data_IF_340263789453
#
_entry.id   IF_340263789453
#
_cell.length_a   1.000
_cell.length_b   1.000
_cell.length_c   1.000
_cell.angle_alpha   90.00
_cell.angle_beta   90.00
_cell.angle_gamma   90.00
#
_symmetry.space_group_name_H-M   'P 1'
#
loop_
_entity.id
_entity.type
_entity.pdbx_description
1 polymer ?
#
# COMPACT_ATOMS: atom_id res chain seq x y z
N UNK A 1 69.81 -6.07 12.94
CA UNK A 1 68.74 -4.59 13.08
C UNK A 1 67.66 -4.69 12.66
N UNK A 2 66.25 -5.50 12.70
CA UNK A 2 65.63 -5.52 12.05
C UNK A 2 64.88 -4.35 12.11
N UNK A 3 64.57 -3.89 10.70
CA UNK A 3 64.03 -2.42 9.96
C UNK A 3 62.26 -2.90 10.58
N UNK A 4 61.71 -2.57 11.49
CA UNK A 4 60.36 -2.37 12.08
C UNK A 4 59.52 -2.29 10.63
N UNK A 5 58.52 -2.39 9.67
CA UNK A 5 57.78 -2.32 8.71
C UNK A 5 56.71 -0.96 9.43
N UNK A 6 56.88 0.21 9.41
CA UNK A 6 56.05 1.20 9.36
C UNK A 6 54.40 0.83 8.99
N UNK A 7 53.77 0.79 10.05
CA UNK A 7 52.62 0.41 9.69
C UNK A 7 51.98 1.55 9.05
N UNK A 8 51.70 1.35 7.42
CA UNK A 8 51.48 2.63 6.85
C UNK A 8 50.42 3.26 7.18
N UNK A 9 50.21 4.76 7.25
CA UNK A 9 48.87 5.02 6.97
C UNK A 9 47.68 4.82 5.65
N UNK A 10 48.17 4.36 4.67
CA UNK A 10 47.60 3.44 3.66
C UNK A 10 47.20 2.74 4.17
N UNK A 11 47.69 1.50 4.74
CA UNK A 11 46.98 0.22 5.25
C UNK A 11 45.88 0.76 5.89
N UNK A 12 46.06 1.13 6.77
CA UNK A 12 45.08 2.07 8.30
C UNK A 12 43.39 2.46 7.30
N UNK A 13 43.96 3.56 6.22
CA UNK A 13 42.89 4.00 5.45
C UNK A 13 42.07 3.27 4.67
N UNK A 14 42.53 1.54 4.16
CA UNK A 14 42.46 0.99 3.34
C UNK A 14 41.46 -0.10 3.87
N UNK A 15 41.70 -0.68 5.11
CA UNK A 15 41.36 -0.87 6.47
C UNK A 15 39.43 -0.49 6.78
N UNK A 16 39.93 0.70 6.59
CA UNK A 16 38.75 1.22 7.13
C UNK A 16 37.27 1.37 6.22
N UNK A 17 38.23 1.71 4.78
CA UNK A 17 36.82 1.33 3.94
C UNK A 17 36.87 0.27 3.45
N UNK A 18 37.44 -0.78 4.05
CA UNK A 18 36.90 -2.33 3.71
C UNK A 18 35.84 -2.45 5.00
N UNK A 19 35.99 -2.16 6.05
CA UNK A 19 35.01 -2.39 7.20
C UNK A 19 33.47 -1.25 7.23
N UNK A 20 33.69 -0.47 6.73
CA UNK A 20 32.71 0.40 6.24
C UNK A 20 31.66 0.00 4.98
N UNK A 21 32.61 -0.24 3.86
CA UNK A 21 32.44 -1.25 2.86
C UNK A 21 31.24 -2.53 3.84
N UNK A 22 31.63 -3.14 4.61
CA UNK A 22 30.98 -4.12 5.04
C UNK A 22 30.18 -3.86 5.66
N UNK A 23 29.88 -2.68 6.82
CA UNK A 23 29.09 -2.14 7.17
C UNK A 23 27.82 -2.23 6.30
N UNK A 24 27.92 -1.11 5.79
CA UNK A 24 26.90 -0.24 4.33
C UNK A 24 26.14 -2.30 4.26
N UNK A 25 26.93 -2.94 3.94
CA UNK A 25 26.59 -4.73 3.11
C UNK A 25 25.54 -5.02 4.52
N UNK A 26 26.43 -5.07 5.82
CA UNK A 26 24.82 -5.40 6.55
C UNK A 26 23.68 -4.60 7.22
N UNK A 27 23.66 -3.11 7.16
CA UNK A 27 22.39 -2.37 7.32
C UNK A 27 21.69 -2.62 5.71
N UNK A 28 22.13 -3.05 4.48
CA UNK A 28 21.50 -3.23 3.53
C UNK A 28 20.66 -4.93 3.72
N UNK A 29 21.40 -5.61 4.21
CA UNK A 29 20.82 -6.97 4.42
C UNK A 29 20.06 -6.79 5.66
N UNK A 30 19.85 -5.59 6.64
CA UNK A 30 19.00 -5.85 7.91
C UNK A 30 18.25 -5.41 7.40
N UNK A 31 18.11 -4.14 6.42
CA UNK A 31 17.00 -3.33 6.37
C UNK A 31 16.41 -4.32 4.99
N UNK A 32 17.01 -4.92 4.44
CA UNK A 32 16.16 -6.03 3.15
C UNK A 32 15.47 -7.18 4.18
N UNK A 33 15.71 -7.91 5.09
CA UNK A 33 14.74 -8.95 6.22
C UNK A 33 14.27 -7.98 6.68
N UNK A 34 13.98 -6.96 7.47
CA UNK A 34 12.93 -6.17 8.14
C UNK A 34 11.91 -5.88 7.15
N UNK A 35 11.93 -5.22 6.38
CA UNK A 35 11.34 -4.96 5.02
C UNK A 35 10.47 -6.51 4.53
N UNK A 36 11.05 -7.36 3.92
CA UNK A 36 10.59 -8.79 4.14
C UNK A 36 9.50 -8.74 4.91
N UNK A 37 10.15 -9.03 6.53
CA UNK A 37 9.11 -9.42 7.14
C UNK A 37 8.24 -8.51 7.86
N UNK A 38 8.12 -7.35 7.39
CA UNK A 38 7.29 -6.56 7.75
C UNK A 38 5.54 -6.52 6.50
N UNK A 39 6.45 -6.45 5.07
CA UNK A 39 5.79 -6.93 3.64
C UNK A 39 5.25 -8.34 4.40
N UNK A 40 5.82 -9.39 4.69
CA UNK A 40 4.83 -10.77 5.01
C UNK A 40 3.93 -10.39 6.53
N UNK A 41 4.02 -9.79 7.25
CA UNK A 41 2.82 -9.21 8.01
C UNK A 41 1.42 -8.55 7.23
N UNK A 42 1.44 -7.42 6.21
CA UNK A 42 0.64 -6.78 5.40
C UNK A 42 0.49 -7.52 4.34
N UNK A 43 1.18 -8.73 3.78
CA UNK A 43 0.40 -9.52 2.85
C UNK A 43 -0.29 -10.52 3.46
N UNK A 44 0.15 -10.80 4.70
CA UNK A 44 -0.70 -12.16 5.50
C UNK A 44 -2.27 -11.35 5.88
N UNK A 45 -2.16 -9.65 6.08
CA UNK A 45 -3.41 -8.94 6.40
C UNK A 45 -4.39 -8.78 5.38
N UNK A 46 -3.51 -8.49 4.19
CA UNK A 46 -4.49 -8.66 3.25
C UNK A 46 -5.03 -9.32 2.40
N UNK A 47 -4.30 -10.81 2.39
CA UNK A 47 -4.79 -12.28 2.52
C UNK A 47 -5.96 -12.35 3.24
N UNK A 48 -6.37 -12.09 4.39
CA UNK A 48 -7.57 -12.52 4.97
C UNK A 48 -8.53 -11.43 4.95
N UNK A 49 -8.11 -10.14 4.90
CA UNK A 49 -9.21 -8.85 4.15
C UNK A 49 -10.06 -9.42 3.04
N UNK A 50 -8.70 -9.83 1.96
CA UNK A 50 -8.83 -10.41 0.43
C UNK A 50 -10.30 -11.65 0.63
N UNK A 51 -9.86 -12.71 1.36
CA UNK A 51 -10.77 -13.54 1.51
C UNK A 51 -12.11 -13.08 2.36
N UNK A 52 -11.91 -12.55 3.27
CA UNK A 52 -13.30 -11.95 3.75
C UNK A 52 -14.08 -10.98 2.83
N UNK A 53 -13.45 -10.11 2.07
CA UNK A 53 -14.17 -9.33 1.70
C UNK A 53 -14.95 -9.92 -0.18
N UNK A 54 -14.27 -11.66 -0.24
CA UNK A 54 -14.59 -12.78 -1.24
C UNK A 54 -15.63 -12.90 -0.66
N UNK A 55 -16.17 -13.52 0.79
CA UNK A 55 -16.96 -14.15 1.41
C UNK A 55 -18.19 -13.12 1.05
N UNK A 56 -18.07 -11.98 1.85
CA UNK A 56 -19.02 -11.30 1.81
C UNK A 56 -19.46 -11.11 0.58
N UNK A 57 -18.76 -10.83 -0.41
CA UNK A 57 -19.21 -10.46 -1.85
C UNK A 57 -20.24 -11.90 -2.18
N UNK A 58 -19.63 -13.01 -2.20
CA UNK A 58 -20.54 -14.15 -2.28
C UNK A 58 -22.02 -14.08 -1.47
N UNK A 59 -22.25 -13.66 -0.03
CA UNK A 59 -22.68 -13.83 0.56
C UNK A 59 -23.87 -12.87 0.38
N UNK A 60 -23.42 -11.81 -0.63
CA UNK A 60 -24.26 -10.54 -1.05
C UNK A 60 -24.70 -11.52 -2.25
N UNK A 61 -24.48 -12.07 -2.81
CA UNK A 61 -24.96 -12.53 -4.05
C UNK A 61 -26.39 -13.28 -3.85
N UNK A 62 -25.76 -14.72 -2.95
CA UNK A 62 -26.60 -15.47 -2.32
C UNK A 62 -28.00 -14.94 -1.99
N UNK A 63 -28.02 -14.14 -1.01
CA UNK A 63 -28.90 -13.25 -0.54
C UNK A 63 -29.41 -12.15 -1.32
N UNK A 64 -29.26 -11.72 -2.58
CA UNK A 64 -30.36 -11.06 -3.62
C UNK A 64 -31.02 -12.37 -4.24
N UNK A 65 -30.07 -13.61 -4.38
CA UNK A 65 -30.67 -14.48 -5.04
C UNK A 65 -32.14 -15.17 -4.09
N UNK A 66 -31.64 -15.31 -2.43
CA UNK A 66 -32.50 -15.83 -1.78
C UNK A 66 -34.07 -14.45 -1.91
N UNK A 67 -33.87 -13.34 -2.19
CA UNK A 67 -34.89 -12.23 -2.37
C UNK A 67 -35.34 -12.36 -3.30
N UNK A 68 -35.04 -12.84 -4.55
CA UNK A 68 -35.90 -12.97 -5.81
C UNK A 68 -36.59 -13.82 -5.87
N UNK A 69 -35.78 -14.86 -4.73
CA UNK A 69 -37.52 -16.32 -5.10
C UNK A 69 -38.48 -16.16 -3.89
N UNK A 70 -38.35 -15.57 -2.86
CA UNK A 70 -38.85 -14.91 -2.28
C UNK A 70 -39.99 -14.10 -2.59
N UNK A 71 -39.61 -13.36 -3.38
CA UNK A 71 -40.46 -12.36 -4.05
C UNK A 71 -41.23 -13.38 -4.65
N UNK A 72 -40.88 -14.28 -6.03
CA UNK A 72 -41.55 -15.16 -6.67
C UNK A 72 -42.25 -15.78 -6.04
N UNK A 73 -42.08 -16.59 -4.67
CA UNK A 73 -42.86 -17.13 -4.16
C UNK A 73 -44.10 -16.06 -3.41
N UNK A 74 -43.98 -15.17 -3.02
CA UNK A 74 -44.83 -14.27 -2.99
C UNK A 74 -46.01 -13.58 -3.64
N UNK A 75 -45.55 -13.36 -4.78
CA UNK A 75 -45.83 -12.06 -5.64
C UNK A 75 -46.46 -13.37 -7.17
N UNK A 76 -46.15 -14.08 -7.02
CA UNK A 76 -46.83 -14.70 -8.16
C UNK A 76 -46.67 -14.09 -9.32
N UNK A 77 -45.00 -13.36 -9.59
CA UNK A 77 -44.85 -12.65 -10.77
C UNK A 77 -43.59 -13.37 -11.27
N UNK A 78 -43.66 -13.16 -12.75
CA UNK A 78 -42.73 -13.80 -13.96
C UNK A 78 -41.32 -13.73 -13.29
N UNK A 79 -40.27 -14.29 -13.23
CA UNK A 79 -39.21 -14.52 -12.96
C UNK A 79 -38.56 -13.08 -13.18
N UNK A 80 -38.34 -12.57 -14.20
CA UNK A 80 -38.06 -11.54 -14.55
C UNK A 80 -38.17 -10.51 -14.25
N UNK A 81 -39.53 -9.99 -14.14
CA UNK A 81 -39.78 -8.64 -13.50
C UNK A 81 -39.22 -9.06 -11.77
N UNK A 82 -39.26 -9.89 -11.10
CA UNK A 82 -38.52 -10.44 -9.91
C UNK A 82 -36.83 -9.54 -9.97
N UNK A 83 -36.69 -10.51 -11.02
CA UNK A 83 -34.95 -9.92 -11.11
C UNK A 83 -34.82 -8.46 -11.11
N UNK A 84 -35.85 -7.75 -11.73
CA UNK A 84 -35.57 -5.88 -12.67
C UNK A 84 -36.15 -5.55 -10.79
N UNK A 85 -36.90 -5.78 -10.21
CA UNK A 85 -37.48 -4.71 -9.34
C UNK A 85 -36.20 -5.01 -8.27
N UNK A 86 -35.58 -6.24 -8.04
CA UNK A 86 -34.24 -6.54 -6.91
C UNK A 86 -32.92 -6.18 -7.73
N UNK A 87 -32.65 -5.88 -8.83
CA UNK A 87 -31.95 -5.30 -9.82
C UNK A 87 -31.34 -3.63 -9.38
N UNK A 88 -32.90 -3.26 -9.75
CA UNK A 88 -33.10 -1.88 -9.40
C UNK A 88 -33.10 -1.46 -8.54
N UNK A 89 -33.13 -1.97 -6.90
CA UNK A 89 -33.36 -1.71 -5.59
C UNK A 89 -31.64 -2.02 -4.80
N UNK A 90 -31.19 -3.22 -5.84
CA UNK A 90 -29.72 -3.05 -5.36
C UNK A 90 -28.60 -2.18 -5.72
N UNK A 91 -28.98 -1.66 -7.03
CA UNK A 91 -28.37 -0.75 -7.99
C UNK A 91 -28.71 0.60 -7.31
N UNK A 92 -29.98 1.03 -6.74
CA UNK A 92 -30.24 2.33 -5.62
C UNK A 92 -29.48 2.48 -4.50
N UNK A 93 -29.42 1.11 -3.72
CA UNK A 93 -28.78 1.41 -2.97
C UNK A 93 -26.92 1.21 -3.12
N UNK A 94 -26.50 0.89 -3.64
CA UNK A 94 -25.30 0.78 -4.87
C UNK A 94 -25.19 2.12 -4.84
N UNK A 95 -25.90 3.01 -5.54
CA UNK A 95 -25.29 4.33 -6.09
C UNK A 95 -24.91 5.04 -4.84
N UNK A 96 -25.76 4.84 -3.62
CA UNK A 96 -26.36 5.85 -2.57
C UNK A 96 -24.80 5.12 -1.54
N UNK A 97 -24.90 3.74 -1.27
CA UNK A 97 -23.23 3.55 -1.05
C UNK A 97 -22.23 4.23 -1.19
N UNK A 98 -21.64 4.26 -2.58
CA UNK A 98 -20.82 5.14 -3.84
C UNK A 98 -20.72 6.26 -3.47
N UNK A 99 -22.10 7.37 -3.54
CA UNK A 99 -22.08 8.46 -3.41
C UNK A 99 -21.43 8.34 -2.04
N UNK A 100 -21.85 8.03 -1.07
CA UNK A 100 -21.02 8.14 0.44
C UNK A 100 -19.73 8.33 0.90
N UNK A 101 -19.26 6.84 -0.39
CA UNK A 101 -17.98 6.43 -0.26
C UNK A 101 -17.24 7.54 -0.90
N UNK A 102 -17.68 8.51 -1.86
CA UNK A 102 -17.05 9.79 -2.68
C UNK A 102 -17.30 11.03 -1.48
N UNK A 103 -18.14 10.89 -0.89
CA UNK A 103 -18.26 11.51 0.31
C UNK A 103 -17.43 11.97 1.10
N UNK A 104 -17.13 10.48 1.38
CA UNK A 104 -15.97 10.31 2.74
C UNK A 104 -14.68 10.81 2.07
N UNK A 105 -14.32 10.19 0.86
CA UNK A 105 -13.35 10.31 0.20
C UNK A 105 -12.93 11.62 -0.10
N UNK A 106 -13.99 12.40 -0.35
CA UNK A 106 -13.45 13.82 -0.51
C UNK A 106 -13.27 14.50 1.23
N UNK A 107 -14.20 13.87 2.17
CA UNK A 107 -14.00 14.84 3.14
C UNK A 107 -12.65 14.10 4.01
N UNK A 108 -12.38 12.89 3.95
CA UNK A 108 -11.32 12.72 4.19
C UNK A 108 -10.19 12.81 3.17
N UNK A 109 -9.24 14.28 3.20
CA UNK A 109 -8.34 14.52 2.68
C UNK A 109 -6.99 13.55 2.73
N UNK A 110 -7.30 12.35 2.30
CA UNK A 110 -6.34 11.51 1.55
C UNK A 110 -5.56 12.27 0.13
N UNK A 111 -5.25 13.45 0.06
CA UNK A 111 -4.50 14.42 -0.72
C UNK A 111 -3.81 15.10 0.40
N UNK A 112 -2.51 14.11 0.82
CA UNK A 112 -1.77 15.21 1.35
C UNK A 112 -1.31 16.18 0.88
N UNK A 113 -1.56 17.21 0.80
CA UNK A 113 -0.95 18.85 -0.28
C UNK A 113 0.33 19.47 0.31
N UNK A 114 0.19 18.71 1.93
CA UNK A 114 1.68 19.42 2.42
C UNK A 114 2.75 18.84 2.44
N UNK A 115 2.83 17.48 2.26
CA UNK A 115 4.06 16.92 1.48
C UNK A 115 4.54 17.11 0.50
N UNK A 116 3.93 17.56 -0.99
CA UNK A 116 3.95 17.57 -1.74
C UNK A 116 4.96 19.06 -1.99
N UNK A 117 4.70 20.01 -0.68
CA UNK A 117 5.28 21.46 -0.43
C UNK A 117 7.04 20.84 -0.20
N UNK A 118 6.81 19.90 1.04
CA UNK A 118 8.23 19.77 1.36
C UNK A 118 9.11 19.07 0.55
N UNK A 119 8.45 18.30 -0.56
CA UNK A 119 9.19 17.37 -1.14
C UNK A 119 9.65 18.33 -2.51
N UNK A 120 9.07 19.44 -3.19
CA UNK A 120 9.64 20.89 -3.74
C UNK A 120 10.72 21.50 -2.99
N UNK A 121 10.11 21.56 -1.72
CA UNK A 121 11.31 22.32 -1.11
C UNK A 121 12.90 21.72 -1.10
N UNK A 122 13.00 20.52 -0.59
CA UNK A 122 13.93 19.17 -0.50
C UNK A 122 14.30 18.91 -1.67
N UNK A 123 13.90 19.00 -3.32
CA UNK A 123 14.20 18.49 -4.51
C UNK A 123 14.89 20.33 -4.86
N UNK A 124 14.76 21.42 -4.02
CA UNK A 124 15.17 22.30 -4.21
C UNK A 124 16.32 22.27 -4.11
N UNK A 125 16.63 22.06 -2.61
CA UNK A 125 17.70 22.14 -1.88
C UNK A 125 19.30 21.31 -2.17
N UNK A 126 18.07 20.19 -2.65
CA UNK A 126 18.84 19.31 -3.46
C UNK A 126 20.03 19.80 -4.76
N UNK A 127 18.75 20.44 -5.45
CA UNK A 127 19.59 21.03 -6.61
C UNK A 127 20.45 22.08 -6.76
N UNK A 128 20.09 22.69 -5.55
CA UNK A 128 21.25 24.38 -5.31
C UNK A 128 22.63 23.70 -4.47
N UNK A 129 22.36 22.41 -3.58
CA UNK A 129 23.30 22.03 -3.22
C UNK A 129 24.29 20.90 -4.45
N UNK A 130 23.65 20.40 -5.01
CA UNK A 130 24.71 20.20 -6.26
C UNK A 130 25.09 21.18 -7.34
N UNK A 131 24.61 22.21 -7.41
CA UNK A 131 25.12 23.29 -8.55
C UNK A 131 26.18 24.13 -7.68
N UNK A 132 25.59 23.96 -6.28
CA UNK A 132 26.66 24.89 -5.26
C UNK A 132 28.37 24.13 -5.15
N UNK A 133 28.41 22.88 -5.14
CA UNK A 133 29.35 22.08 -5.40
C UNK A 133 30.39 21.91 -7.08
N UNK A 134 29.59 23.11 -7.86
CA UNK A 134 29.93 22.35 -8.67
C UNK A 134 31.29 24.05 -9.58
N UNK A 135 30.86 24.55 -8.52
CA UNK A 135 31.80 25.98 -8.73
C UNK A 135 33.14 25.61 -7.58
#
# INVERSE_FOLDING_TARGET
MENPHPISIASLVTGLVEDLRRLFAQEVQLARHEMQHELGKVVKSAMHAGIAMMLAFLAVLFLLMTLIHLLHFYSGLPLWACYGIVALVAAAAGAAFFARLIAIGTTLRLWPFRTFYSLKEDAKWIKEQLLSTKT
#
